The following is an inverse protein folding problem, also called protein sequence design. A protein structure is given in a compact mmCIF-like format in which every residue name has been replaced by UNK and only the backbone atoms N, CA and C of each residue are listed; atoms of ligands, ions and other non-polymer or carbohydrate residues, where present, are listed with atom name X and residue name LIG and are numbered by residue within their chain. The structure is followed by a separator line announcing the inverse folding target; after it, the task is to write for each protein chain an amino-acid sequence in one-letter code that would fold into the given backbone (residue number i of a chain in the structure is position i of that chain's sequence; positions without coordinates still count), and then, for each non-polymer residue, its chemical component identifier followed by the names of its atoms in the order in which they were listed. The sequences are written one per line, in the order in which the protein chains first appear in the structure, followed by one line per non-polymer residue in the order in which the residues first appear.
data_IF_474163545487
#
_entry.id   IF_474163545487
#
_cell.length_a   1.000
_cell.length_b   1.000
_cell.length_c   1.000
_cell.angle_alpha   90.00
_cell.angle_beta   90.00
_cell.angle_gamma   90.00
#
_symmetry.space_group_name_H-M   'P 1'
#
loop_
_entity.id
_entity.type
_entity.pdbx_description
1 polymer ?
#
# COMPACT_ATOMS: atom_id res chain seq x y z
N UNK A 1 -22.55 -1.37 -3.46
CA UNK A 1 -21.93 -0.09 -3.28
C UNK A 1 -20.32 -0.24 -3.12
N UNK A 2 -19.55 0.19 -4.10
CA UNK A 2 -18.10 -0.46 -3.71
C UNK A 2 -18.06 0.77 -2.61
N UNK A 3 -17.34 0.50 -1.00
CA UNK A 3 -17.12 1.52 -0.48
C UNK A 3 -15.51 2.35 -0.98
N UNK A 4 -15.18 3.39 -1.19
CA UNK A 4 -14.56 4.10 -1.84
C UNK A 4 -13.05 4.35 -0.36
N UNK A 5 -11.93 3.31 -0.77
CA UNK A 5 -11.23 3.55 0.07
C UNK A 5 -9.77 3.43 -0.21
N UNK A 6 -8.91 3.96 0.52
CA UNK A 6 -7.92 3.80 0.23
C UNK A 6 -6.72 3.33 1.17
N UNK A 7 -5.83 2.35 0.39
CA UNK A 7 -5.40 1.66 1.11
C UNK A 7 -3.62 1.86 0.66
N UNK A 8 -2.33 2.01 0.82
CA UNK A 8 -1.57 2.10 0.28
C UNK A 8 -0.36 1.50 1.02
N UNK A 9 -0.04 0.06 0.04
CA UNK A 9 1.55 -0.91 0.74
C UNK A 9 2.55 -0.28 0.65
N UNK A 10 3.02 0.15 1.85
CA UNK A 10 4.80 0.59 2.01
C UNK A 10 5.59 -0.46 1.72
N UNK A 11 6.40 -1.21 1.04
CA UNK A 11 7.30 -2.02 0.39
C UNK A 11 8.42 -1.29 0.44
N UNK A 12 9.54 -2.20 0.68
CA UNK A 12 11.32 -2.42 1.11
C UNK A 12 11.59 -3.42 1.91
N UNK A 13 13.14 -3.53 1.49
CA UNK A 13 13.89 -4.68 2.26
C UNK A 13 14.07 -4.35 3.85
N UNK A 14 14.06 -5.15 4.29
CA UNK A 14 15.08 -4.58 5.86
C UNK A 14 15.87 -3.62 5.79
N UNK A 15 16.20 -2.81 6.46
CA UNK A 15 16.93 -1.71 6.79
C UNK A 15 16.81 -0.52 5.57
N UNK A 16 15.76 -0.62 4.72
CA UNK A 16 15.62 0.47 4.29
C UNK A 16 14.69 2.18 4.63
N UNK A 17 14.87 1.63 5.61
CA UNK A 17 13.91 3.09 6.53
C UNK A 17 12.56 3.35 6.75
N UNK A 18 11.67 2.02 5.89
CA UNK A 18 10.34 2.64 6.20
C UNK A 18 9.73 2.81 7.64
N UNK A 19 10.36 2.54 8.63
CA UNK A 19 9.94 2.68 9.63
C UNK A 19 9.81 4.28 10.73
N UNK A 20 11.27 4.85 10.01
CA UNK A 20 11.80 5.56 9.58
C UNK A 20 10.86 6.79 8.65
N UNK A 21 10.39 6.52 7.66
CA UNK A 21 9.58 7.32 7.01
C UNK A 21 7.98 6.95 7.43
N UNK A 22 7.61 6.12 8.30
CA UNK A 22 6.09 5.76 8.47
C UNK A 22 6.00 7.30 9.76
N UNK A 23 7.15 7.12 10.32
CA UNK A 23 7.14 7.95 11.60
C UNK A 23 6.98 9.61 10.79
N UNK A 24 7.45 9.63 9.54
CA UNK A 24 7.30 11.28 9.19
C UNK A 24 6.50 11.59 9.03
N UNK A 25 4.98 10.29 8.25
CA UNK A 25 3.86 10.71 7.97
C UNK A 25 3.27 10.46 8.89
N UNK A 26 3.05 9.71 10.49
CA UNK A 26 2.55 9.75 11.91
C UNK A 26 2.71 11.47 12.55
N UNK A 27 3.83 12.02 11.73
CA UNK A 27 3.75 13.73 12.46
C UNK A 27 2.83 14.53 11.59
N UNK A 28 2.31 14.10 10.80
CA UNK A 28 1.86 14.98 9.59
C UNK A 28 0.28 15.47 10.35
N UNK A 29 -0.29 16.62 9.62
CA UNK A 29 -1.59 17.32 9.88
C UNK A 29 -2.66 16.38 9.58
N UNK A 30 -2.75 15.52 8.43
CA UNK A 30 -3.90 14.63 7.75
C UNK A 30 -4.30 13.68 8.45
N UNK A 31 -5.31 13.29 8.40
CA UNK A 31 -6.32 11.94 9.12
C UNK A 31 -6.00 10.87 8.16
N UNK A 32 -4.73 10.10 8.01
CA UNK A 32 -3.99 9.63 7.74
C UNK A 32 -3.31 8.42 8.80
N UNK A 33 -3.53 6.99 8.74
CA UNK A 33 -3.51 6.17 9.69
C UNK A 33 -2.29 5.37 8.90
N UNK A 34 -1.33 4.90 10.10
CA UNK A 34 -0.29 4.31 9.62
C UNK A 34 0.17 3.32 10.48
N UNK A 35 0.31 1.88 9.70
CA UNK A 35 0.43 0.46 10.59
C UNK A 35 1.84 -0.11 10.03
N UNK A 36 2.48 -0.66 10.71
CA UNK A 36 3.33 -1.67 10.65
C UNK A 36 2.33 -3.01 10.62
N UNK A 37 2.88 -4.00 9.35
CA UNK A 37 1.72 -5.33 9.49
C UNK A 37 2.55 -6.55 10.33
N UNK A 38 3.72 -5.95 10.82
CA UNK A 38 4.08 -6.70 11.64
C UNK A 38 3.64 -6.41 13.10
N UNK A 39 2.84 -5.58 13.96
CA UNK A 39 2.12 -5.06 15.14
C UNK A 39 0.96 -5.64 15.17
N UNK A 40 0.04 -5.93 13.36
CA UNK A 40 -1.00 -6.63 13.17
C UNK A 40 -0.93 -8.10 13.28
N UNK A 41 -0.16 -8.60 12.97
CA UNK A 41 0.15 -10.24 13.37
C UNK A 41 0.52 -10.25 14.75
N UNK A 42 1.27 -9.61 15.27
CA UNK A 42 1.48 -9.26 16.65
C UNK A 42 1.01 -9.48 17.22
N UNK A 43 -0.28 -8.35 17.46
CA UNK A 43 -1.46 -8.53 18.41
C UNK A 43 -2.35 -9.62 18.01
N UNK A 44 -2.86 -10.33 16.42
CA UNK A 44 -3.58 -11.39 16.45
C UNK A 44 -2.54 -12.45 16.88
N UNK A 45 -1.70 -12.68 16.86
CA UNK A 45 -1.28 -14.19 17.50
C UNK A 45 -0.59 -14.14 18.91
N UNK A 46 -0.84 -12.73 19.64
CA UNK A 46 -0.54 -12.29 20.92
C UNK A 46 1.27 -11.78 20.99
N UNK A 47 2.05 -12.19 20.45
CA UNK A 47 3.38 -12.13 19.95
C UNK A 47 3.74 -12.18 18.00
N UNK A 48 4.90 -11.29 17.92
CA UNK A 48 5.51 -11.52 16.66
C UNK A 48 6.21 -13.01 16.90
N UNK A 49 6.64 -12.80 18.19
CA UNK A 49 7.91 -14.50 18.21
C UNK A 49 6.65 -15.49 17.95
N UNK A 50 5.38 -15.56 18.66
CA UNK A 50 4.44 -16.66 18.68
C UNK A 50 4.15 -16.73 17.11
N UNK A 51 3.92 -15.95 16.10
CA UNK A 51 3.80 -16.04 14.75
C UNK A 51 5.21 -16.51 14.03
N UNK A 52 6.56 -15.98 14.70
CA UNK A 52 7.57 -16.78 13.65
C UNK A 52 7.70 -18.46 13.74
N UNK A 53 7.24 -19.06 15.17
CA UNK A 53 6.88 -19.89 15.97
C UNK A 53 6.23 -21.27 14.68
N UNK A 54 5.22 -20.06 13.94
CA UNK A 54 4.65 -20.93 13.36
C UNK A 54 4.70 -21.67 12.06
N UNK A 55 4.22 -22.93 11.57
CA UNK A 55 4.45 -23.76 10.27
C UNK A 55 3.56 -22.67 9.02
N UNK A 56 4.10 -22.67 7.83
CA UNK A 56 4.19 -22.01 7.07
C UNK A 56 2.76 -21.91 6.23
N UNK A 57 1.87 -22.74 6.07
CA UNK A 57 0.28 -22.86 6.58
C UNK A 57 -0.36 -22.12 7.29
N UNK A 58 0.30 -21.90 8.50
CA UNK A 58 -0.39 -21.48 9.44
C UNK A 58 -0.21 -19.60 9.27
N UNK A 59 1.27 -19.43 8.96
CA UNK A 59 1.59 -18.53 8.91
C UNK A 59 1.04 -17.62 8.04
N UNK A 60 0.53 -18.49 6.61
CA UNK A 60 -0.08 -17.84 6.07
C UNK A 60 -1.48 -17.51 5.61
N UNK A 61 -2.49 -18.49 6.97
CA UNK A 61 -3.37 -18.26 7.30
C UNK A 61 -3.65 -16.41 8.04
N UNK A 62 -3.11 -17.02 8.59
CA UNK A 62 -2.56 -15.56 9.93
C UNK A 62 -2.21 -13.96 9.48
N UNK A 63 -1.68 -14.13 7.68
CA UNK A 63 -1.61 -13.65 6.64
C UNK A 63 -2.96 -12.71 6.28
N UNK A 64 -2.85 -13.75 5.83
CA UNK A 64 -4.75 -13.69 5.20
C UNK A 64 -5.73 -12.51 5.75
N UNK A 65 -5.76 -13.63 7.26
CA UNK A 65 -6.98 -12.55 8.26
C UNK A 65 -6.47 -11.48 8.82
N UNK A 66 -4.91 -10.97 8.81
CA UNK A 66 -4.77 -9.97 9.16
C UNK A 66 -5.14 -8.67 7.59
N UNK A 67 -4.80 -9.39 6.43
CA UNK A 67 -4.82 -8.50 5.30
C UNK A 67 -6.39 -8.47 5.37
N UNK A 68 -7.20 -9.17 5.80
CA UNK A 68 -9.04 -9.01 6.21
C UNK A 68 -9.26 -8.15 6.71
N UNK A 69 -8.37 -8.08 7.82
CA UNK A 69 -8.65 -6.86 9.10
C UNK A 69 -8.51 -5.56 8.50
N UNK A 70 -7.22 -5.22 7.70
CA UNK A 70 -6.75 -4.46 7.35
C UNK A 70 -7.88 -3.78 6.10
N UNK A 71 -8.37 -4.68 5.29
CA UNK A 71 -9.38 -4.01 4.51
C UNK A 71 -10.65 -3.74 5.07
N UNK A 72 -11.42 -3.87 6.06
CA UNK A 72 -12.41 -3.31 6.63
C UNK A 72 -12.08 -2.28 7.49
N UNK A 73 -10.35 -1.67 8.08
CA UNK A 73 -10.13 -0.61 8.51
C UNK A 73 -10.19 0.65 7.58
N UNK A 74 -9.55 0.05 6.14
CA UNK A 74 -9.10 1.29 5.06
C UNK A 74 -10.73 1.67 4.81
N UNK A 75 -11.78 1.05 5.18
CA UNK A 75 -13.15 1.58 4.46
C UNK A 75 -13.56 2.65 5.31
N UNK A 76 -13.07 3.01 6.60
CA UNK A 76 -13.22 4.28 7.21
C UNK A 76 -12.48 5.42 7.18
N UNK A 77 -10.67 5.25 7.08
CA UNK A 77 -9.79 5.92 7.08
C UNK A 77 -8.97 5.77 6.22
N UNK A 78 -8.19 6.48 5.07
CA UNK A 78 -7.12 6.35 4.35
C UNK A 78 -6.06 5.84 5.25
N UNK A 79 -5.02 4.73 4.89
CA UNK A 79 -4.12 3.84 5.16
C UNK A 79 -3.04 3.59 4.93
N UNK A 80 -1.70 3.78 5.65
CA UNK A 80 -0.36 3.08 5.05
C UNK A 80 0.00 1.97 5.59
N UNK A 81 0.43 0.62 4.78
CA UNK A 81 0.58 -0.42 5.42
C UNK A 81 1.82 -0.73 5.48
N UNK A 82 2.75 -0.81 6.46
CA UNK A 82 4.29 -1.04 6.15
C UNK A 82 4.59 -2.54 6.15
N UNK A 83 5.00 -3.09 5.02
CA UNK A 83 5.25 -4.47 5.08
C UNK A 83 6.51 -4.99 3.76
N UNK A 84 6.48 -6.31 4.32
CA UNK A 84 7.34 -6.87 3.49
C UNK A 84 7.20 -7.77 2.43
N UNK A 85 7.87 -7.90 0.95
CA UNK A 85 7.03 -9.06 0.34
C UNK A 85 7.58 -9.77 0.46
N UNK A 86 8.70 -10.19 0.53
CA UNK A 86 9.74 -11.68 0.84
C UNK A 86 10.42 -11.28 2.00
N UNK A 87 10.75 -12.56 2.54
CA UNK A 87 12.07 -12.59 3.64
C UNK A 87 13.33 -13.50 2.48
N UNK A 88 14.91 -13.64 3.13
CA UNK A 88 15.67 -14.47 2.75
C UNK A 88 15.23 -16.14 3.43
N UNK A 89 15.47 -16.93 2.86
CA UNK A 89 14.94 -18.20 2.85
C UNK A 89 16.47 -18.82 4.70
N UNK A 90 15.72 -18.84 5.05
CA UNK A 90 16.24 -19.33 6.29
C UNK A 90 17.42 -20.45 5.71
N UNK A 91 17.88 -21.45 4.91
CA UNK A 91 18.83 -22.14 4.13
C UNK A 91 18.95 -20.82 2.62
N UNK A 92 20.17 -20.59 2.62
CA UNK A 92 20.79 -20.21 1.50
C UNK A 92 22.00 -21.22 0.95
N UNK A 93 21.43 -21.44 -0.50
CA UNK A 93 22.19 -22.58 -1.35
C UNK A 93 23.66 -22.04 -1.37
N UNK A 94 24.43 -23.12 -0.74
CA UNK A 94 26.13 -22.48 -0.75
C UNK A 94 26.50 -22.45 -2.43
N UNK A 95 25.98 -22.59 -3.51
CA UNK A 95 26.23 -22.52 -4.63
C UNK A 95 24.73 -21.59 -5.75
N UNK A 96 24.37 -20.85 -6.09
CA UNK A 96 23.65 -20.46 -7.57
C UNK A 96 22.89 -19.40 -6.24
N UNK A 97 21.79 -19.04 -6.58
CA UNK A 97 20.82 -17.50 -6.74
C UNK A 97 20.39 -17.37 -5.14
N UNK A 98 20.90 -16.80 -4.54
CA UNK A 98 19.75 -16.31 -3.11
C UNK A 98 18.59 -17.10 -3.32
N UNK A 99 17.80 -17.58 -2.79
CA UNK A 99 15.88 -17.76 -2.01
C UNK A 99 15.35 -17.01 -1.30
N UNK A 100 14.37 -16.74 -1.51
CA UNK A 100 13.29 -16.05 -0.59
C UNK A 100 12.21 -16.66 -0.49
N UNK A 101 11.93 -16.47 0.59
CA UNK A 101 9.94 -16.84 0.95
C UNK A 101 9.42 -15.91 0.59
N UNK A 102 8.23 -15.74 -0.03
CA UNK A 102 7.01 -15.08 -0.25
C UNK A 102 6.31 -15.34 0.75
N UNK A 103 6.55 -13.50 1.45
CA UNK A 103 4.86 -13.45 2.59
C UNK A 103 3.85 -12.67 2.12
N UNK A 104 4.09 -12.24 0.65
CA UNK A 104 2.69 -11.46 -0.06
C UNK A 104 1.59 -12.77 -0.62
N UNK A 105 0.37 -12.06 -0.12
CA UNK A 105 -0.70 -13.23 -0.34
C UNK A 105 -1.95 -12.54 -1.24
N UNK A 106 -2.99 -13.44 -1.54
CA UNK A 106 -3.79 -12.99 -2.29
C UNK A 106 -4.68 -11.60 -1.91
N UNK A 107 -5.07 -12.14 -0.65
CA UNK A 107 -5.82 -10.98 0.11
C UNK A 107 -4.54 -9.88 -0.07
N UNK A 108 -3.12 -9.75 0.57
CA UNK A 108 -2.59 -8.31 0.23
C UNK A 108 -3.07 -7.54 -1.53
N UNK A 109 -2.55 -8.34 -2.82
CA UNK A 109 -3.20 -8.14 -3.66
C UNK A 109 -4.93 -7.46 -3.88
N UNK A 110 -5.56 -7.84 -3.37
CA UNK A 110 -6.65 -7.30 -2.64
C UNK A 110 -7.20 -5.94 -1.72
N UNK A 111 -5.84 -6.32 -0.69
CA UNK A 111 -5.75 -5.01 0.07
C UNK A 111 -5.62 -3.71 -0.53
N UNK A 112 -4.38 -3.66 -1.03
CA UNK A 112 -3.51 -2.27 -1.64
C UNK A 112 -4.70 -1.64 -2.85
N UNK A 113 -4.47 -0.14 -2.80
CA UNK A 113 -5.39 -0.04 -3.81
C UNK A 113 -4.12 1.01 -4.58
N UNK A 114 -3.14 1.02 -3.55
CA UNK A 114 -1.69 1.54 -4.18
C UNK A 114 -0.73 1.24 -3.94
N UNK A 115 0.69 1.11 -4.48
CA UNK A 115 1.89 0.41 -3.77
C UNK A 115 3.19 1.13 -4.15
N UNK A 116 3.57 1.49 -2.69
CA UNK A 116 5.08 2.36 -2.87
C UNK A 116 6.43 1.00 -3.05
N UNK A 117 7.27 1.34 -3.37
CA UNK A 117 8.60 0.52 -3.14
C UNK A 117 9.52 1.51 -2.77
N UNK A 118 10.58 1.55 -1.59
CA UNK A 118 11.39 2.18 -1.03
C UNK A 118 12.65 1.78 -1.49
N UNK A 119 13.52 2.16 -2.90
CA UNK A 119 14.95 1.41 -3.01
C UNK A 119 16.02 2.37 -2.38
N UNK A 120 17.00 1.72 -1.79
CA UNK A 120 18.03 2.20 -1.43
C UNK A 120 19.46 1.50 -1.93
N UNK A 121 20.67 1.99 -1.79
CA UNK A 121 21.68 1.10 -1.85
C UNK A 121 22.23 0.33 -0.93
N UNK A 122 22.39 -0.89 -1.30
CA UNK A 122 22.80 -2.28 -0.89
C UNK A 122 23.97 -1.67 0.50
N UNK A 123 24.74 -1.03 0.19
CA UNK A 123 25.73 -0.37 1.15
C UNK A 123 25.15 0.54 2.12
N UNK A 124 24.05 1.22 1.91
CA UNK A 124 23.32 2.45 2.83
C UNK A 124 22.08 1.10 3.78
N UNK A 125 22.00 0.38 3.15
CA UNK A 125 21.26 -0.75 3.79
C UNK A 125 21.91 -2.21 4.62
N UNK A 126 23.13 -2.16 4.17
CA UNK A 126 24.19 -2.52 5.10
C UNK A 126 24.79 -1.92 6.53
N UNK A 127 25.17 -0.91 6.08
CA UNK A 127 25.68 0.03 7.22
C UNK A 127 24.91 0.66 7.97
N UNK A 128 23.41 0.66 7.83
CA UNK A 128 22.34 1.19 8.49
C UNK A 128 21.89 0.29 9.60
N UNK A 129 22.39 -1.23 8.79
CA UNK A 129 21.71 -2.56 9.84
C UNK A 129 22.62 -2.58 10.64
N UNK A 130 24.22 -2.57 10.22
CA UNK A 130 25.02 -2.69 11.62
C UNK A 130 24.68 -1.40 12.25
N UNK A 131 24.00 -0.07 12.45
CA UNK A 131 23.77 0.62 13.57
C UNK A 131 22.68 0.02 14.03
N UNK A 132 22.06 -0.36 14.01
CA UNK A 132 20.63 -0.28 14.56
C UNK A 132 20.86 -1.63 15.67
N UNK A 133 21.17 -1.18 17.02
CA UNK A 133 21.53 -2.52 17.80
C UNK A 133 20.17 -2.72 18.58
N UNK A 134 19.07 -1.84 18.17
CA UNK A 134 17.79 -1.57 19.08
C UNK A 134 16.71 -2.45 18.35
N UNK A 135 17.34 -3.36 17.06
CA UNK A 135 16.29 -4.32 16.64
C UNK A 135 16.89 -5.69 15.95
N UNK A 136 16.69 -6.80 16.73
CA UNK A 136 16.87 -8.46 17.06
C UNK A 136 16.27 -8.82 15.41
N UNK A 137 16.92 -8.37 14.09
CA UNK A 137 17.13 -8.42 13.12
C UNK A 137 18.29 -9.20 12.69
N UNK A 138 18.28 -10.20 11.86
CA UNK A 138 19.56 -10.96 11.57
C UNK A 138 19.95 -9.59 10.52
N UNK A 139 21.47 -9.03 10.96
CA UNK A 139 21.95 -7.75 10.06
C UNK A 139 22.47 -9.27 8.54
N UNK A 140 22.35 -8.35 7.53
CA UNK A 140 22.79 -8.70 6.79
C UNK A 140 23.83 -7.70 6.27
N UNK A 141 25.09 -8.01 6.06
CA UNK A 141 26.30 -7.07 5.92
C UNK A 141 26.34 -7.64 4.13
N UNK A 142 25.91 -8.69 3.29
CA UNK A 142 26.10 -9.15 2.17
C UNK A 142 25.59 -8.20 1.00
N UNK A 143 25.93 -7.61 0.75
CA UNK A 143 25.56 -6.36 -0.64
C UNK A 143 24.93 -6.98 -1.26
N UNK A 144 25.49 -7.82 -1.75
CA UNK A 144 24.84 -8.88 -3.27
C UNK A 144 23.39 -9.33 -2.93
N UNK A 145 23.79 -10.04 -1.79
CA UNK A 145 21.88 -10.15 -1.12
C UNK A 145 21.41 -9.69 -1.29
N UNK A 146 21.65 -8.38 -0.68
CA UNK A 146 20.77 -7.21 -0.38
C UNK A 146 19.85 -6.73 -1.89
N UNK A 147 21.40 -6.04 -2.84
CA UNK A 147 20.73 -6.53 -4.06
C UNK A 147 19.58 -7.13 -4.56
N UNK A 148 20.20 -8.38 -5.06
CA UNK A 148 19.41 -9.35 -5.36
C UNK A 148 17.79 -9.64 -4.66
N UNK A 149 17.85 -9.62 -2.98
CA UNK A 149 16.51 -9.24 -2.40
C UNK A 149 15.71 -8.15 -3.06
N UNK A 150 16.17 -6.90 -3.01
CA UNK A 150 15.59 -5.91 -3.42
C UNK A 150 14.89 -6.24 -4.60
N UNK A 151 16.05 -6.36 -5.94
CA UNK A 151 15.15 -6.70 -6.81
C UNK A 151 14.71 -7.63 -7.46
N UNK A 152 14.49 -8.66 -6.31
CA UNK A 152 13.28 -10.17 -6.15
C UNK A 152 12.31 -9.55 -6.10
N UNK A 153 12.04 -8.68 -4.92
CA UNK A 153 10.86 -7.91 -4.22
C UNK A 153 9.96 -7.05 -5.50
N UNK A 154 10.77 -5.94 -6.01
CA UNK A 154 10.42 -5.13 -7.16
C UNK A 154 9.73 -5.79 -8.75
N UNK A 155 10.61 -6.88 -8.73
CA UNK A 155 10.26 -7.85 -10.12
C UNK A 155 8.77 -8.40 -10.36
N UNK A 156 9.03 -8.93 -8.86
CA UNK A 156 7.57 -9.72 -8.28
C UNK A 156 6.63 -8.83 -8.13
N UNK A 157 6.99 -7.95 -7.41
CA UNK A 157 5.55 -7.15 -6.45
C UNK A 157 5.13 -6.16 -7.50
N UNK A 158 6.16 -5.49 -9.02
CA UNK A 158 5.34 -4.69 -9.99
C UNK A 158 4.30 -5.30 -11.11
N UNK A 159 5.54 -7.05 -11.02
CA UNK A 159 4.25 -7.91 -11.66
C UNK A 159 2.65 -8.45 -10.94
N UNK A 160 2.78 -8.35 -10.31
CA UNK A 160 1.68 -8.79 -8.67
C UNK A 160 0.82 -7.80 -8.94
N UNK A 161 1.06 -6.12 -9.22
CA UNK A 161 0.69 -4.86 -9.01
C UNK A 161 -0.07 -5.01 -10.51
N UNK A 162 0.60 -5.04 -11.74
CA UNK A 162 0.14 -4.67 -13.02
C UNK A 162 -1.38 -6.22 -13.30
N UNK A 163 -0.88 -7.27 -12.76
CA UNK A 163 -2.07 -8.49 -12.94
C UNK A 163 -2.99 -8.25 -12.21
N UNK A 164 -3.24 -6.73 -11.27
CA UNK A 164 -4.43 -6.93 -9.93
C UNK A 164 -4.80 -5.31 -10.90
N UNK A 165 -4.08 -4.55 -11.56
CA UNK A 165 -4.41 -2.96 -11.70
C UNK A 165 -4.01 -2.47 -10.88
N UNK A 166 -3.09 -2.25 -9.44
CA UNK A 166 -3.04 -2.07 -8.96
C UNK A 166 -1.90 -1.08 -9.25
N UNK A 167 -1.80 0.65 -9.13
CA UNK A 167 -0.73 1.24 -9.21
C UNK A 167 0.39 0.96 -8.38
N UNK A 168 1.59 0.40 -9.15
CA UNK A 168 3.13 0.74 -8.47
C UNK A 168 3.97 1.92 -8.55
N UNK A 169 4.53 2.14 -7.44
CA UNK A 169 5.65 3.04 -7.29
C UNK A 169 6.55 2.81 -6.97
N UNK A 170 8.19 2.44 -7.67
CA UNK A 170 9.69 2.88 -7.42
C UNK A 170 9.69 4.22 -6.66
N UNK A 171 10.18 4.65 -5.70
CA UNK A 171 10.74 5.60 -4.74
C UNK A 171 12.85 4.91 -5.06
N UNK A 172 13.35 5.31 -6.00
CA UNK A 172 14.61 5.43 -5.89
C UNK A 172 15.60 6.22 -4.89
N UNK A 173 16.90 5.61 -4.81
CA UNK A 173 18.05 6.27 -4.35
C UNK A 173 18.24 7.72 -4.41
N UNK A 174 18.36 8.54 -3.61
CA UNK A 174 18.94 9.92 -4.07
C UNK A 174 20.33 9.44 -4.21
N UNK A 175 21.33 10.42 -5.90
CA UNK A 175 22.16 10.16 -5.88
C UNK A 175 22.94 10.67 -4.67
N UNK A 176 23.27 11.48 -4.20
CA UNK A 176 24.19 12.02 -3.32
C UNK A 176 24.20 10.91 -1.53
N UNK A 177 23.28 10.34 -1.66
CA UNK A 177 23.32 9.46 -0.15
C UNK A 177 23.07 8.70 -0.22
N UNK A 178 22.32 7.71 -1.72
CA UNK A 178 21.42 6.54 -1.77
C UNK A 178 20.79 5.72 -0.71
N UNK A 179 19.91 6.83 0.01
CA UNK A 179 19.17 6.51 0.39
C UNK A 179 17.49 6.63 -0.51
N UNK A 180 16.60 6.29 0.33
CA UNK A 180 15.78 5.93 -0.83
C UNK A 180 14.71 7.81 -0.45
N UNK A 181 14.17 8.14 -1.73
CA UNK A 181 13.73 10.22 -1.78
C UNK A 181 12.89 9.74 -0.59
N UNK A 182 12.73 9.64 0.36
CA UNK A 182 10.94 10.21 1.32
C UNK A 182 10.38 11.31 0.80
N UNK A 183 10.94 12.48 0.41
CA UNK A 183 10.55 13.58 -0.07
C UNK A 183 9.39 13.43 -1.23
N UNK A 184 9.80 12.25 -2.26
CA UNK A 184 9.10 12.45 -3.55
C UNK A 184 8.03 11.01 -2.98
N UNK A 185 8.12 10.19 -1.77
CA UNK A 185 7.32 9.05 -1.57
C UNK A 185 6.13 9.93 -0.72
N UNK A 186 6.54 10.79 0.09
CA UNK A 186 5.57 11.97 0.82
C UNK A 186 4.70 12.44 0.17
N UNK A 187 5.22 12.78 -1.31
CA UNK A 187 4.58 13.79 -2.06
C UNK A 187 3.85 13.01 -2.81
N UNK A 188 4.40 12.14 -3.52
CA UNK A 188 2.81 10.82 -4.00
C UNK A 188 1.85 10.57 -3.09
N UNK A 189 2.38 10.31 -1.90
CA UNK A 189 1.06 9.91 -0.55
C UNK A 189 0.41 11.05 -0.33
N UNK A 190 0.45 11.81 -0.42
CA UNK A 190 -0.18 13.25 -0.33
C UNK A 190 -0.93 13.72 -1.38
N UNK A 191 -0.59 13.81 -2.86
CA UNK A 191 -1.47 13.92 -3.75
C UNK A 191 -2.39 12.18 -3.80
N UNK A 192 -2.29 11.54 -3.34
CA UNK A 192 -3.10 10.40 -3.67
C UNK A 192 -4.41 10.66 -2.59
N UNK A 193 -3.98 11.26 -1.59
CA UNK A 193 -4.77 11.71 -0.19
C UNK A 193 -5.87 12.43 -0.94
N UNK A 194 -5.11 13.85 -1.61
CA UNK A 194 -5.88 14.67 -1.64
C UNK A 194 -7.02 14.28 -3.30
N UNK A 195 -6.45 13.43 -4.09
CA UNK A 195 -7.86 12.53 -5.00
C UNK A 195 -8.79 11.78 -4.34
N UNK A 196 -7.74 11.34 -3.20
CA UNK A 196 -9.52 10.74 -2.24
C UNK A 196 -10.21 11.20 -1.57
N UNK A 197 -9.85 12.20 -1.39
CA UNK A 197 -10.59 13.38 -0.51
C UNK A 197 -11.53 13.98 -1.64
N UNK A 198 -11.12 14.03 -2.92
CA UNK A 198 -11.71 14.80 -4.21
C UNK A 198 -12.86 14.25 -4.10
N UNK A 199 -12.57 12.67 -4.78
CA UNK A 199 -13.20 11.07 -4.78
C UNK A 199 -14.76 11.61 -3.91
N UNK A 200 -14.38 11.52 -2.31
CA UNK A 200 -15.27 11.02 -1.14
C UNK A 200 -16.10 12.53 -1.46
N UNK A 201 -15.97 13.76 -1.45
CA UNK A 201 -16.81 14.57 -1.90
C UNK A 201 -17.60 14.81 -2.76
N UNK A 202 -16.98 14.44 -4.07
CA UNK A 202 -17.91 14.14 -5.37
C UNK A 202 -18.62 13.09 -5.11
N UNK A 203 -18.51 11.64 -4.67
CA UNK A 203 -19.36 10.63 -4.39
C UNK A 203 -20.53 11.06 -3.41
N UNK A 204 -20.20 12.14 -2.31
CA UNK A 204 -21.47 12.57 -1.28
C UNK A 204 -22.22 13.63 -1.92
N UNK A 205 -21.51 14.05 -2.74
CA UNK A 205 -22.02 15.16 -3.49
C UNK A 205 -23.17 14.81 -4.35
N UNK A 206 -22.78 14.01 -4.72
CA UNK A 206 -23.62 12.94 -5.88
C UNK A 206 -24.74 12.00 -5.13
N UNK A 207 -24.22 11.46 -3.97
CA UNK A 207 -25.61 10.73 -3.28
C UNK A 207 -26.42 11.73 -2.69
N UNK A 208 -26.27 12.93 -2.32
CA UNK A 208 -26.70 14.04 -1.59
C UNK A 208 -28.23 14.77 -2.65
N UNK A 209 -27.19 14.78 -3.96
CA UNK A 209 -27.81 15.58 -5.00
C UNK A 209 -29.08 14.39 -5.77
N UNK A 210 -28.68 13.20 -5.57
CA UNK A 210 -29.60 12.41 -7.00
C UNK A 210 -30.61 11.78 -5.74
N UNK A 211 -30.30 11.61 -4.54
CA UNK A 211 -31.28 10.99 -3.21
C UNK A 211 -32.70 11.63 -3.69
N UNK A 212 -33.86 11.33 -4.13
CA UNK A 212 -34.95 11.76 -4.28
C UNK A 212 -35.26 12.15 -2.78
N UNK A 213 -35.42 13.93 -3.00
CA UNK A 213 -36.50 14.38 -2.03
C UNK A 213 -37.78 14.05 -2.08
N UNK A 214 -38.14 13.41 -1.19
CA UNK A 214 -39.85 12.78 -1.25
C UNK A 214 -40.60 13.90 -1.66
N UNK A 215 -40.79 14.84 -1.92
CA UNK A 215 -41.19 16.14 -2.06
C UNK A 215 -41.53 15.70 -3.46
N UNK A 216 -42.93 15.20 -3.65
CA UNK A 216 -43.77 15.08 -4.73
C UNK A 216 -43.53 16.14 -5.59
N UNK A 217 -43.05 16.78 -6.57
CA UNK A 217 -43.29 17.87 -7.79
C UNK A 217 -41.89 18.05 -8.22
N UNK A 218 -40.49 17.01 -7.66
CA UNK A 218 -39.24 17.85 -8.50
C UNK A 218 -39.03 17.41 -9.92
N UNK A 219 -38.76 18.10 -10.65
CA UNK A 219 -38.25 17.81 -11.95
C UNK A 219 -37.06 17.02 -12.72
N UNK A 220 -37.00 15.70 -13.05
CA UNK A 220 -35.87 15.36 -13.57
C UNK A 220 -35.34 16.10 -13.38
N UNK A 221 -33.89 15.78 -12.65
CA UNK A 221 -32.70 16.82 -12.84
C UNK A 221 -32.22 16.64 -13.98
N UNK A 222 -32.10 17.56 -14.92
CA UNK A 222 -30.82 17.53 -16.12
C UNK A 222 -29.43 17.88 -15.56
N UNK A 223 -28.54 16.79 -15.24
CA UNK A 223 -27.50 16.96 -14.27
C UNK A 223 -26.67 17.30 -16.50
N UNK A 224 -25.41 18.45 -15.93
CA UNK A 224 -24.70 18.82 -16.55
C UNK A 224 -23.44 18.35 -16.63
N UNK A 225 -22.51 17.69 -17.09
CA UNK A 225 -21.09 17.13 -17.37
C UNK A 225 -20.38 17.56 -17.51
N UNK A 226 -19.65 18.27 -17.09
CA UNK A 226 -18.14 19.21 -17.85
C UNK A 226 -16.95 18.22 -17.22
N UNK A 227 -16.48 17.84 -18.24
CA UNK A 227 -14.92 17.39 -17.96
C UNK A 227 -13.73 18.84 -17.12
N UNK A 228 -12.97 18.15 -15.65
CA UNK A 228 -12.74 19.39 -15.62
C UNK A 228 -11.08 20.03 -16.13
N UNK A 229 -10.78 19.23 -16.52
CA UNK A 229 -8.75 19.45 -17.04
C UNK A 229 -9.37 20.45 -18.87
N UNK A 230 -10.65 19.81 -19.37
CA UNK A 230 -10.65 20.20 -20.69
C UNK A 230 -10.33 19.26 -22.08
N UNK A 231 -10.42 17.89 -21.19
CA UNK A 231 -9.91 17.19 -22.36
C UNK A 231 -11.46 16.18 -21.79
N UNK A 232 -12.40 16.26 -23.25
CA UNK A 232 -13.52 15.09 -23.04
C UNK A 232 -12.78 13.77 -23.68
N UNK A 233 -12.22 13.01 -23.36
CA UNK A 233 -11.96 11.52 -23.90
C UNK A 233 -13.52 10.75 -23.51
N UNK A 234 -13.43 10.06 -24.45
CA UNK A 234 -14.36 8.49 -24.52
C UNK A 234 -14.70 7.91 -23.16
N UNK A 235 -13.11 8.04 -22.44
CA UNK A 235 -12.94 6.65 -21.71
C UNK A 235 -13.09 7.76 -20.32
N UNK A 236 -12.81 9.17 -20.53
CA UNK A 236 -13.07 9.81 -18.99
C UNK A 236 -14.49 10.16 -18.26
N UNK A 237 -14.20 9.71 -16.77
CA UNK A 237 -15.52 10.39 -15.71
C UNK A 237 -17.12 9.85 -15.90
N UNK A 238 -17.89 9.90 -17.19
CA UNK A 238 -19.16 9.38 -17.26
C UNK A 238 -19.17 8.08 -16.74
N UNK A 239 -18.65 7.26 -16.79
CA UNK A 239 -18.39 5.62 -16.52
C UNK A 239 -19.10 6.05 -14.80
N UNK A 240 -18.25 6.37 -13.99
CA UNK A 240 -18.73 6.36 -12.43
C UNK A 240 -19.92 7.05 -12.01
N UNK A 241 -20.33 8.03 -12.95
CA UNK A 241 -21.89 8.73 -12.57
C UNK A 241 -22.95 7.61 -13.29
N UNK A 242 -22.66 6.67 -14.61
CA UNK A 242 -23.41 6.01 -15.28
C UNK A 242 -23.18 4.14 -14.02
N UNK A 243 -22.12 4.33 -13.73
CA UNK A 243 -22.49 3.20 -12.50
C UNK A 243 -22.69 3.02 -11.58
N UNK A 244 -23.02 4.94 -10.60
CA UNK A 244 -24.12 4.85 -9.54
C UNK A 244 -25.37 5.28 -10.13
N UNK A 245 -25.97 5.99 -10.65
CA UNK A 245 -27.15 6.29 -11.52
C UNK A 245 -27.74 4.71 -11.38
N UNK A 246 -27.01 3.56 -12.38
CA UNK A 246 -27.59 2.43 -12.39
C UNK A 246 -27.62 1.77 -10.91
N UNK A 247 -27.20 1.79 -10.04
CA UNK A 247 -27.29 1.41 -8.71
C UNK A 247 -28.49 2.19 -7.52
N UNK A 248 -28.64 3.39 -8.49
CA UNK A 248 -29.77 4.31 -7.46
C UNK A 248 -31.35 3.87 -8.23
N UNK A 249 -31.44 3.90 -9.63
CA UNK A 249 -32.32 3.25 -10.23
C UNK A 249 -33.27 1.67 -10.12
N UNK A 250 -31.80 0.78 -9.47
CA UNK A 250 -32.33 -0.77 -9.19
C UNK A 250 -32.97 -1.05 -7.94
#
# INVERSE_FOLDING_TARGET
MDVLRLCIGLYGISGVGKSTFLGTLESGEQRLEVVEGSDVLAKRCGSLDKFKSLGSSQKRAEREAAGEHLIHRSEGNPLVVAAHFSFPAREQPATGPFSFEVAFTDTDARLYTHVVYLEADAQVIASQSSLDTSRSRQHCDNEELLEQWQRHEIDQLRTRCERNGTPFSLIGPLRDSGRSDFAAAKALIHDWLEQHKNRLAVQKWLKDSLEPSNAAGVPKSVFLLIDGDGTLAREDTTRLFFEELAVVQG
#
